data_IF_479340639376
#
_entry.id   IF_479340639376
#
_cell.length_a   1.000
_cell.length_b   1.000
_cell.length_c   1.000
_cell.angle_alpha   90.00
_cell.angle_beta   90.00
_cell.angle_gamma   90.00
#
_symmetry.space_group_name_H-M   'P 1'
#
loop_
_entity.id
_entity.type
_entity.pdbx_description
1 polymer ?
#
# COMPACT_ATOMS: atom_id res chain seq x y z
N UNK A 1 -18.02 -29.53 -82.42
CA UNK A 1 -16.74 -28.82 -82.87
C UNK A 1 -15.98 -28.53 -81.39
N UNK A 2 -15.18 -29.32 -81.27
CA UNK A 2 -14.88 -28.63 -79.76
C UNK A 2 -13.12 -27.71 -80.07
N UNK A 3 -13.68 -26.99 -78.60
CA UNK A 3 -12.08 -26.33 -78.16
C UNK A 3 -12.61 -25.86 -77.00
N UNK A 4 -12.36 -26.10 -75.16
CA UNK A 4 -11.20 -26.54 -74.57
C UNK A 4 -9.90 -25.68 -74.91
N UNK A 5 -10.17 -25.25 -73.18
CA UNK A 5 -8.85 -24.44 -71.87
C UNK A 5 -9.48 -23.55 -71.39
N UNK A 6 -9.49 -23.68 -69.67
CA UNK A 6 -8.98 -24.38 -68.92
C UNK A 6 -7.29 -24.55 -68.92
N UNK A 7 -7.00 -23.57 -67.56
CA UNK A 7 -5.68 -23.22 -67.34
C UNK A 7 -5.50 -21.85 -66.46
N UNK A 8 -5.47 -21.40 -65.87
CA UNK A 8 -4.19 -20.91 -64.95
C UNK A 8 -4.32 -20.75 -63.86
N UNK A 9 -4.55 -22.18 -62.81
CA UNK A 9 -4.60 -22.36 -61.22
C UNK A 9 -2.80 -22.37 -61.58
N UNK A 10 -2.41 -21.80 -60.60
CA UNK A 10 -1.13 -22.12 -59.68
C UNK A 10 -0.47 -21.19 -59.94
N UNK A 11 -0.19 -20.20 -59.26
CA UNK A 11 1.49 -19.71 -58.18
C UNK A 11 1.81 -18.06 -58.00
N UNK A 12 1.20 -17.89 -56.63
CA UNK A 12 1.87 -17.40 -55.84
C UNK A 12 1.29 -18.01 -54.51
N UNK A 13 2.24 -18.63 -54.21
CA UNK A 13 1.95 -18.86 -52.57
C UNK A 13 3.07 -17.44 -51.93
N UNK A 14 2.79 -17.38 -50.28
CA UNK A 14 3.35 -16.27 -49.32
C UNK A 14 3.18 -15.12 -49.30
N UNK A 15 2.00 -14.99 -48.32
CA UNK A 15 2.07 -13.91 -47.64
C UNK A 15 1.44 -14.26 -46.29
N UNK A 16 1.76 -15.16 -45.86
CA UNK A 16 1.45 -15.89 -44.34
C UNK A 16 2.47 -14.55 -43.94
N UNK A 17 1.63 -14.72 -42.28
CA UNK A 17 2.50 -13.82 -41.25
C UNK A 17 2.74 -12.15 -41.17
N UNK A 18 1.68 -11.48 -41.18
CA UNK A 18 2.20 -9.96 -41.06
C UNK A 18 1.70 -9.68 -39.78
N UNK A 19 2.23 -9.97 -38.86
CA UNK A 19 1.95 -9.65 -37.45
C UNK A 19 1.19 -10.50 -36.58
N UNK A 20 1.28 -11.54 -35.94
CA UNK A 20 1.00 -11.90 -34.81
C UNK A 20 2.14 -11.46 -33.95
N UNK A 21 2.36 -10.00 -33.50
CA UNK A 21 3.49 -9.72 -32.83
C UNK A 21 2.90 -10.27 -31.18
N UNK A 22 3.96 -11.28 -30.71
CA UNK A 22 3.44 -11.89 -29.30
C UNK A 22 3.85 -10.18 -28.19
N UNK A 23 2.19 -10.25 -27.91
CA UNK A 23 2.36 -9.21 -26.99
C UNK A 23 3.14 -9.45 -26.20
N UNK A 24 4.39 -8.70 -26.10
CA UNK A 24 5.54 -8.46 -24.91
C UNK A 24 4.79 -9.01 -23.80
N UNK A 25 6.03 -10.04 -23.35
CA UNK A 25 5.65 -10.67 -21.91
C UNK A 25 5.92 -9.91 -20.72
N UNK A 26 5.87 -8.19 -21.27
CA UNK A 26 5.84 -6.96 -20.14
C UNK A 26 4.54 -7.20 -19.18
N UNK A 27 3.66 -7.48 -19.35
CA UNK A 27 2.57 -8.21 -18.11
C UNK A 27 2.82 -8.86 -17.23
N UNK A 28 4.14 -10.08 -17.47
CA UNK A 28 4.63 -10.70 -16.36
C UNK A 28 5.85 -10.31 -15.99
N UNK A 29 5.98 -9.08 -15.53
CA UNK A 29 6.89 -8.13 -15.21
C UNK A 29 6.57 -7.41 -13.55
N UNK A 30 5.35 -7.73 -13.39
CA UNK A 30 4.39 -6.74 -12.29
C UNK A 30 4.49 -7.95 -11.21
N UNK A 31 5.29 -8.65 -10.91
CA UNK A 31 5.79 -9.08 -9.86
C UNK A 31 5.86 -8.86 -8.74
N UNK A 32 4.90 -9.01 -8.10
CA UNK A 32 5.00 -8.71 -6.55
C UNK A 32 6.53 -8.84 -6.06
N UNK A 33 6.95 -7.87 -5.37
CA UNK A 33 8.40 -8.10 -5.13
C UNK A 33 8.94 -6.98 -4.42
N UNK A 34 8.23 -5.60 -3.97
CA UNK A 34 8.56 -4.29 -2.65
C UNK A 34 7.41 -4.40 -1.99
N UNK A 35 7.79 -5.37 -0.57
CA UNK A 35 6.97 -4.87 0.63
C UNK A 35 7.36 -3.33 0.31
N UNK A 36 6.84 -2.48 0.17
CA UNK A 36 7.62 -0.92 0.64
C UNK A 36 7.17 -0.92 1.86
N UNK A 37 8.87 -0.67 2.62
CA UNK A 37 9.12 -0.68 3.42
C UNK A 37 8.04 0.20 4.53
N UNK A 38 6.94 -0.42 5.04
CA UNK A 38 5.43 0.02 5.96
C UNK A 38 6.36 1.05 6.73
N UNK A 39 5.95 2.79 6.41
CA UNK A 39 6.49 3.74 6.80
C UNK A 39 5.95 3.32 8.89
N UNK A 40 7.15 3.97 9.36
CA UNK A 40 7.05 3.53 10.93
C UNK A 40 5.53 3.92 11.80
N UNK A 41 4.64 4.57 11.02
CA UNK A 41 3.47 5.34 11.05
C UNK A 41 2.38 4.21 11.00
N UNK A 42 2.49 3.58 9.73
CA UNK A 42 1.26 2.86 9.23
C UNK A 42 1.46 1.71 9.64
N UNK A 43 2.46 1.32 10.90
CA UNK A 43 2.71 0.26 11.40
C UNK A 43 1.82 0.22 13.03
N UNK A 44 1.09 1.78 13.06
CA UNK A 44 0.98 1.86 14.86
C UNK A 44 -0.06 0.79 14.98
N UNK A 45 -1.19 0.51 14.29
CA UNK A 45 -2.29 -0.70 14.38
C UNK A 45 -1.46 -1.61 14.95
N UNK A 46 -0.99 -2.33 13.99
CA UNK A 46 0.08 -3.51 15.03
C UNK A 46 1.10 -3.45 16.05
N UNK A 47 1.31 -2.51 16.02
CA UNK A 47 1.78 -1.60 17.89
C UNK A 47 1.12 -1.70 18.79
N UNK A 48 -0.37 -1.83 18.59
CA UNK A 48 -1.70 -1.73 19.48
C UNK A 48 -1.96 -3.09 20.06
N UNK A 49 -2.03 -4.32 19.07
CA UNK A 49 -2.51 -5.51 18.88
C UNK A 49 -1.60 -5.92 20.06
N UNK A 50 0.04 -5.53 19.81
CA UNK A 50 1.19 -6.46 20.46
C UNK A 50 0.66 -5.50 21.99
N UNK A 51 0.38 -4.51 22.48
CA UNK A 51 -0.07 -4.13 23.33
C UNK A 51 -0.57 -4.82 24.49
N UNK A 52 -1.95 -4.78 23.81
CA UNK A 52 -3.39 -5.79 24.18
C UNK A 52 -3.36 -7.29 24.21
N UNK A 53 -2.12 -7.74 23.20
CA UNK A 53 -2.14 -9.12 23.63
C UNK A 53 -0.69 -9.74 25.37
N UNK A 54 0.19 -8.16 25.28
CA UNK A 54 0.53 -8.52 26.60
C UNK A 54 0.55 -7.71 27.57
N UNK A 55 -1.40 -7.49 27.11
CA UNK A 55 -2.09 -6.80 28.85
C UNK A 55 -1.37 -7.30 29.92
N UNK A 56 -1.40 -8.35 29.74
CA UNK A 56 -1.33 -9.06 31.64
C UNK A 56 0.46 -8.29 32.30
N UNK A 57 1.54 -8.51 30.89
CA UNK A 57 2.43 -8.13 31.37
C UNK A 57 2.70 -6.84 31.38
N UNK A 58 1.79 -6.15 30.80
CA UNK A 58 1.65 -3.91 30.98
C UNK A 58 1.09 -4.28 32.34
N UNK A 59 0.32 -4.74 32.93
CA UNK A 59 -0.37 -4.27 34.06
C UNK A 59 -1.41 -3.87 34.30
N UNK A 60 -1.91 -4.18 32.89
CA UNK A 60 -3.48 -3.24 32.27
C UNK A 60 -4.54 -3.74 32.93
N UNK A 61 -5.47 -3.39 33.85
CA UNK A 61 -6.72 -2.75 34.33
C UNK A 61 -7.75 -3.79 33.34
N UNK A 62 -9.06 -4.46 33.85
CA UNK A 62 -10.11 -4.64 32.98
C UNK A 62 -10.40 -3.45 32.22
N UNK A 63 -11.01 -2.59 33.28
CA UNK A 63 -11.56 -1.31 32.78
C UNK A 63 -10.49 -0.30 31.36
N UNK A 64 -9.18 -0.68 31.81
CA UNK A 64 -8.29 -0.10 30.97
C UNK A 64 -8.38 -0.77 29.38
N UNK A 65 -8.32 -2.14 29.87
CA UNK A 65 -8.56 -2.96 28.46
C UNK A 65 -9.97 -2.51 27.27
N UNK A 66 -10.85 -2.81 28.63
CA UNK A 66 -12.12 -2.29 27.98
C UNK A 66 -12.70 -0.67 27.47
N UNK A 67 -11.53 0.12 27.75
CA UNK A 67 -11.63 1.42 26.91
C UNK A 67 -10.69 1.21 25.73
N UNK A 68 -9.38 0.50 26.02
CA UNK A 68 -8.35 0.58 24.90
C UNK A 68 -9.18 -0.21 23.58
N UNK A 69 -9.61 -0.89 23.87
CA UNK A 69 -10.02 -2.15 22.87
C UNK A 69 -11.03 -1.36 21.69
N UNK A 70 -12.11 -0.35 22.10
CA UNK A 70 -12.34 -0.20 20.91
C UNK A 70 -11.67 1.00 19.98
N UNK A 71 -10.89 1.88 20.55
CA UNK A 71 -10.20 2.44 20.29
C UNK A 71 -9.15 1.77 18.89
N UNK A 72 -8.75 0.95 19.44
CA UNK A 72 -7.82 0.05 18.91
C UNK A 72 -8.43 -0.83 17.54
N UNK A 73 -9.74 -1.38 17.83
CA UNK A 73 -10.64 -1.69 16.77
C UNK A 73 -10.87 -0.12 15.17
N UNK A 74 -11.26 0.52 16.49
CA UNK A 74 -11.34 1.65 14.78
C UNK A 74 -10.35 2.23 14.17
N UNK A 75 -8.97 2.12 14.71
CA UNK A 75 -7.86 2.27 14.89
C UNK A 75 -7.34 1.49 13.23
N UNK A 76 -7.54 -0.06 13.48
CA UNK A 76 -7.96 -1.06 12.55
C UNK A 76 -9.14 -1.04 11.59
N UNK A 77 -10.00 -0.08 11.69
CA UNK A 77 -10.74 -0.01 10.76
C UNK A 77 -10.27 1.10 10.24
N UNK A 78 -9.79 2.16 10.08
CA UNK A 78 -8.99 3.26 9.99
C UNK A 78 -7.68 2.78 8.64
N UNK A 79 -6.88 2.03 9.26
CA UNK A 79 -5.96 1.62 8.99
C UNK A 79 -6.27 0.71 7.37
N UNK A 80 -7.57 -0.28 7.59
CA UNK A 80 -8.03 -0.73 6.52
C UNK A 80 -8.11 0.24 5.11
N UNK A 81 -9.16 1.37 5.83
CA UNK A 81 -9.63 2.12 4.55
C UNK A 81 -8.17 3.02 4.53
N UNK A 82 -7.59 3.80 4.88
CA UNK A 82 -6.52 4.23 4.33
C UNK A 82 -5.63 3.17 3.27
N UNK A 83 -5.37 2.07 3.90
CA UNK A 83 -4.45 1.12 2.86
C UNK A 83 -5.45 1.06 1.36
N UNK A 84 -6.57 0.65 1.60
CA UNK A 84 -7.37 1.02 0.28
C UNK A 84 -7.56 2.12 -0.53
N UNK A 85 -7.80 3.49 0.12
CA UNK A 85 -7.15 4.76 -0.20
C UNK A 85 -6.18 5.08 -1.14
N UNK A 86 -5.02 4.94 -0.77
CA UNK A 86 -3.87 4.67 -0.86
C UNK A 86 -3.34 4.06 -2.12
N UNK A 87 -4.20 2.93 -2.23
CA UNK A 87 -3.55 1.45 -3.18
C UNK A 87 -4.61 2.39 -4.65
N UNK A 88 -5.54 2.65 -4.20
CA UNK A 88 -6.45 3.29 -4.98
C UNK A 88 -5.58 4.47 -6.20
N UNK A 89 -5.66 5.70 -5.13
CA UNK A 89 -4.24 6.82 -5.54
C UNK A 89 -3.28 6.22 -6.43
N UNK A 90 -2.80 5.28 -5.48
CA UNK A 90 -0.75 4.92 -6.41
C UNK A 90 -1.91 4.57 -7.46
N UNK A 91 -2.93 3.57 -8.37
CA UNK A 91 -3.42 3.33 -9.16
C UNK A 91 -3.77 4.25 -10.37
N UNK A 92 -4.51 5.34 -9.89
CA UNK A 92 -4.77 6.04 -10.55
C UNK A 92 -3.57 7.13 -10.95
N UNK A 93 -2.62 7.39 -10.28
CA UNK A 93 -1.55 7.40 -10.53
C UNK A 93 -0.62 6.99 -11.77
N UNK A 94 -0.63 5.60 -11.77
CA UNK A 94 -0.10 4.59 -12.38
C UNK A 94 -0.43 4.57 -13.87
N UNK A 95 -2.03 4.83 -13.78
CA UNK A 95 -2.83 5.02 -15.22
C UNK A 95 -2.47 6.37 -16.37
N UNK A 96 -2.56 7.19 -14.95
CA UNK A 96 -1.92 8.62 -15.67
C UNK A 96 -0.87 8.43 -16.30
N UNK A 97 0.57 7.76 -16.12
CA UNK A 97 1.60 7.62 -16.05
C UNK A 97 2.31 6.35 -17.26
N UNK A 98 0.63 5.73 -17.62
CA UNK A 98 0.85 4.72 -18.41
C UNK A 98 1.57 4.88 -19.77
N UNK A 99 1.19 6.49 -20.97
CA UNK A 99 1.86 6.89 -21.93
C UNK A 99 3.30 7.20 -21.78
N UNK A 100 3.43 7.32 -22.97
CA UNK A 100 5.11 8.37 -23.18
C UNK A 100 5.05 9.32 -22.44
N UNK A 101 4.30 10.07 -23.07
CA UNK A 101 4.05 11.81 -22.69
C UNK A 101 2.91 12.30 -21.59
N UNK A 102 3.42 11.41 -20.90
CA UNK A 102 1.93 11.67 -19.90
C UNK A 102 2.02 13.02 -18.86
N UNK A 103 0.63 13.52 -18.62
CA UNK A 103 0.71 14.96 -17.98
C UNK A 103 1.03 15.31 -17.23
N UNK A 104 2.15 15.96 -16.59
CA UNK A 104 3.21 16.39 -15.57
C UNK A 104 2.15 17.03 -14.46
N UNK A 105 0.90 17.90 -14.98
CA UNK A 105 0.17 18.82 -14.11
C UNK A 105 -0.78 17.82 -13.50
N UNK A 106 -1.00 16.70 -14.13
CA UNK A 106 -2.32 15.29 -13.63
C UNK A 106 -1.30 14.61 -12.96
N UNK A 107 -0.71 14.23 -13.09
CA UNK A 107 0.46 13.30 -12.26
C UNK A 107 0.97 14.32 -10.67
N UNK A 108 1.40 15.28 -11.30
CA UNK A 108 1.80 16.18 -9.66
C UNK A 108 0.45 16.00 -8.72
N UNK A 109 -0.91 16.39 -9.48
CA UNK A 109 -1.81 16.42 -8.73
C UNK A 109 -2.45 14.99 -8.06
N UNK A 110 -1.74 13.74 -8.82
CA UNK A 110 -2.15 12.45 -8.08
C UNK A 110 -1.48 12.43 -6.91
N UNK A 111 -0.38 12.76 -6.78
CA UNK A 111 1.15 12.98 -5.54
C UNK A 111 1.10 13.48 -4.90
N UNK A 112 0.69 14.88 -4.97
CA UNK A 112 0.08 15.74 -3.59
C UNK A 112 -1.60 14.55 -3.13
N UNK A 113 -2.25 13.92 -3.88
CA UNK A 113 -3.76 13.74 -3.62
C UNK A 113 -2.73 12.39 -2.35
N UNK A 114 -1.80 11.46 -3.32
CA UNK A 114 -1.49 10.55 -2.01
C UNK A 114 -0.70 10.99 -0.88
N UNK A 115 -0.13 12.51 -0.89
CA UNK A 115 0.23 12.69 0.43
C UNK A 115 -1.00 13.65 1.16
N UNK A 116 -1.77 13.78 0.76
CA UNK A 116 -2.68 14.57 1.65
C UNK A 116 -3.97 13.33 2.18
N UNK A 117 -3.53 11.89 1.79
CA UNK A 117 -4.52 11.00 2.16
C UNK A 117 -3.53 10.43 3.28
N UNK A 118 -2.09 10.17 3.05
CA UNK A 118 -0.94 9.92 3.99
C UNK A 118 -1.32 10.79 5.07
N UNK A 119 -0.85 12.45 5.27
CA UNK A 119 -0.97 13.30 5.93
C UNK A 119 -2.25 12.97 7.24
N UNK A 120 -3.26 12.86 6.42
CA UNK A 120 -4.65 12.74 6.88
C UNK A 120 -4.86 11.24 8.02
N UNK A 121 -4.21 10.28 7.52
CA UNK A 121 -3.80 9.26 8.42
C UNK A 121 -3.09 8.96 9.42
N UNK A 122 -1.85 9.55 9.03
CA UNK A 122 -1.31 9.50 10.30
C UNK A 122 -1.41 10.98 11.73
N UNK A 123 -2.35 11.59 10.73
CA UNK A 123 -2.64 12.68 12.03
C UNK A 123 -3.52 11.77 12.70
N UNK A 124 -4.67 11.09 12.28
CA UNK A 124 -5.68 10.39 12.93
C UNK A 124 -4.88 9.32 13.42
N UNK A 125 -4.04 8.58 13.58
CA UNK A 125 -2.88 8.14 14.05
C UNK A 125 -2.83 8.56 15.17
N UNK A 126 -1.78 9.50 15.25
CA UNK A 126 -1.68 10.18 16.31
C UNK A 126 -2.59 10.82 17.30
N UNK A 127 -3.55 10.97 16.88
CA UNK A 127 -5.21 11.68 17.93
C UNK A 127 -6.01 10.33 18.86
N UNK A 128 -5.52 8.83 17.59
CA UNK A 128 -6.10 7.75 18.67
C UNK A 128 -4.95 7.16 19.52
N UNK A 129 -3.44 7.30 19.05
CA UNK A 129 -2.31 7.27 19.99
C UNK A 129 -2.30 8.07 21.52
N UNK A 130 -2.86 9.53 20.94
CA UNK A 130 -3.18 10.20 22.26
C UNK A 130 -3.99 10.43 23.37
N UNK A 131 -5.28 9.52 22.88
CA UNK A 131 -6.20 9.14 23.59
C UNK A 131 -5.70 7.74 24.63
N UNK A 132 -4.97 6.37 23.58
CA UNK A 132 -4.55 5.66 24.70
C UNK A 132 -3.58 5.60 25.29
N UNK A 133 -2.50 6.51 25.21
CA UNK A 133 -2.00 7.33 25.94
C UNK A 133 -2.29 7.73 27.47
N UNK A 134 -3.36 8.32 27.40
CA UNK A 134 -4.06 8.89 28.26
C UNK A 134 -4.74 8.04 29.08
N UNK A 135 -4.85 6.99 28.65
CA UNK A 135 -5.77 5.46 29.57
C UNK A 135 -4.57 4.72 30.19
N UNK A 136 -3.16 5.34 30.26
CA UNK A 136 -2.55 4.00 30.45
C UNK A 136 -1.32 5.42 31.90
N UNK A 137 -1.03 4.51 32.80
CA UNK A 137 -0.19 5.09 34.43
C UNK A 137 1.00 5.04 33.70
N UNK A 138 2.27 6.20 34.59
CA UNK A 138 3.19 6.34 33.21
C UNK A 138 4.19 5.26 33.80
N UNK A 139 3.61 4.40 34.52
CA UNK A 139 4.67 2.52 34.93
C UNK A 139 4.50 2.26 33.89
N UNK A 140 2.42 1.90 33.17
CA UNK A 140 2.97 1.23 32.07
C UNK A 140 2.90 1.89 30.52
N UNK A 141 2.81 3.29 30.43
CA UNK A 141 3.80 4.05 29.27
C UNK A 141 5.00 3.73 29.41
N UNK A 142 5.68 3.75 30.27
CA UNK A 142 7.15 3.51 30.49
C UNK A 142 7.39 1.57 30.02
N UNK A 143 6.32 0.89 29.62
CA UNK A 143 6.54 -0.76 29.26
C UNK A 143 5.70 -0.31 27.69
N UNK A 144 5.23 0.61 27.55
CA UNK A 144 4.64 0.91 26.34
C UNK A 144 5.65 1.27 25.31
N UNK A 145 6.30 2.24 25.81
CA UNK A 145 7.28 2.58 24.94
C UNK A 145 8.71 1.79 24.80
N UNK A 146 8.98 1.01 25.76
CA UNK A 146 9.75 -0.21 25.41
C UNK A 146 10.09 -0.90 24.45
N UNK A 147 8.69 -1.04 24.48
CA UNK A 147 8.08 -2.30 23.59
C UNK A 147 8.21 -1.69 22.08
N UNK A 148 7.36 -0.55 22.29
CA UNK A 148 8.10 0.25 20.99
C UNK A 148 9.36 0.60 20.64
N UNK A 149 10.10 1.44 21.12
CA UNK A 149 11.54 1.57 21.01
C UNK A 149 12.15 -0.12 20.45
N UNK A 150 11.83 -0.81 20.69
CA UNK A 150 12.84 -2.11 20.49
C UNK A 150 12.61 -2.41 19.17
N UNK A 151 11.76 -1.88 18.28
CA UNK A 151 11.21 -1.77 16.99
C UNK A 151 11.51 -1.19 16.02
N UNK A 152 10.51 0.54 16.34
CA UNK A 152 11.25 1.74 15.97
C UNK A 152 12.62 1.79 16.02
N UNK A 153 13.49 1.38 15.10
CA UNK A 153 14.26 1.66 14.56
C UNK A 153 14.00 2.93 13.74
N UNK A 154 13.86 4.26 14.49
CA UNK A 154 14.34 5.55 13.75
C UNK A 154 15.77 4.75 13.10
N UNK A 155 16.31 5.03 12.37
CA UNK A 155 17.79 5.42 11.98
C UNK A 155 18.09 6.60 12.48
N UNK A 156 18.95 6.29 13.83
CA UNK A 156 19.81 7.55 14.34
C UNK A 156 20.51 7.96 13.16
N UNK A 157 20.19 9.70 13.06
CA UNK A 157 20.78 9.82 11.29
C UNK A 157 22.09 10.34 11.69
N UNK A 158 22.69 9.29 10.44
CA UNK A 158 23.92 8.93 10.62
C UNK A 158 24.37 9.97 10.83
N UNK A 159 25.11 10.15 11.98
CA UNK A 159 26.29 11.44 12.37
C UNK A 159 26.63 11.70 10.90
N UNK A 160 26.61 13.09 10.52
CA UNK A 160 27.33 13.68 9.64
C UNK A 160 28.63 14.24 10.19
#
# INVERSE_FOLDING_TARGET
MKRLNSISLILAAAALLALSTPVPAFAQRMGMGSMHRMDGMDRMGDMMDRCLEQAEEMGLTEDQIMKIKPVHREMQKKQARFQADLKIAKIELMEIMEVKDFDLEKSSAAVKKIDQIKTAHHLEMLKDMKKIRALLTDEQFKKMKKMMFMKMDWEKPAKM
#
